data_IF_462233216428
#
_entry.id   IF_462233216428
#
_cell.length_a   1.000
_cell.length_b   1.000
_cell.length_c   1.000
_cell.angle_alpha   90.00
_cell.angle_beta   90.00
_cell.angle_gamma   90.00
#
_symmetry.space_group_name_H-M   'P 1'
#
loop_
_entity.id
_entity.type
_entity.pdbx_description
1 polymer ?
#
# COMPACT_ATOMS: atom_id res chain seq x y z
N UNK A 1 7.33 4.54 15.40
CA UNK A 1 6.65 3.23 14.73
C UNK A 1 4.56 3.24 14.64
N UNK A 2 4.59 2.76 13.58
CA UNK A 2 2.97 2.31 13.16
C UNK A 2 2.69 1.12 12.37
N UNK A 3 1.89 0.16 12.41
CA UNK A 3 1.85 -0.73 11.52
C UNK A 3 0.56 -0.33 10.58
N UNK A 4 0.69 -0.31 9.31
CA UNK A 4 -0.28 -0.45 8.32
C UNK A 4 -0.45 -1.51 7.05
N UNK A 5 -2.15 -2.13 7.64
CA UNK A 5 -2.28 -3.54 6.93
C UNK A 5 -3.40 -2.58 5.38
N UNK A 6 -2.76 -2.58 4.29
CA UNK A 6 -3.41 -2.18 3.21
C UNK A 6 -3.88 -3.09 2.24
N UNK A 7 -5.19 -2.89 1.79
CA UNK A 7 -5.66 -3.56 0.57
C UNK A 7 -5.76 -2.62 -0.53
N UNK A 8 -6.15 -3.25 -1.71
CA UNK A 8 -6.19 -2.20 -2.84
C UNK A 8 -7.01 -2.56 -3.89
N UNK A 9 -7.82 -1.96 -4.00
CA UNK A 9 -9.02 -2.59 -5.76
C UNK A 9 -8.80 -1.49 -6.38
N UNK A 10 -8.26 -1.95 -7.57
CA UNK A 10 -8.37 -0.98 -8.77
C UNK A 10 -9.75 -1.53 -9.12
N UNK A 11 -11.00 -0.63 -9.41
CA UNK A 11 -12.35 -0.93 -9.95
C UNK A 11 -12.27 -1.04 -11.49
N UNK A 12 -12.10 -0.23 -11.99
CA UNK A 12 -11.96 -0.16 -13.89
C UNK A 12 -10.63 -1.37 -14.63
N UNK A 13 -9.91 -1.42 -13.63
CA UNK A 13 -8.69 -2.12 -14.11
C UNK A 13 -9.08 -3.40 -15.12
N UNK A 14 -8.16 -3.66 -16.14
CA UNK A 14 -8.50 -4.42 -17.35
C UNK A 14 -7.34 -5.60 -16.46
N UNK A 15 -6.66 -5.37 -15.58
CA UNK A 15 -5.90 -6.46 -15.43
C UNK A 15 -5.48 -5.85 -13.96
N UNK A 16 -6.21 -6.10 -12.89
CA UNK A 16 -6.26 -6.03 -11.40
C UNK A 16 -4.77 -6.27 -10.96
N UNK A 17 -4.14 -7.37 -10.69
CA UNK A 17 -2.82 -7.60 -10.08
C UNK A 17 -2.05 -7.28 -10.48
N UNK A 18 -1.73 -6.62 -12.09
CA UNK A 18 -0.54 -6.26 -12.36
C UNK A 18 -0.87 -4.75 -11.85
N UNK A 19 -1.96 -4.18 -11.88
CA UNK A 19 -2.01 -2.89 -10.81
C UNK A 19 -1.79 -3.08 -9.33
N UNK A 20 -1.84 -3.47 -8.58
CA UNK A 20 -1.22 -3.99 -7.70
C UNK A 20 0.02 -4.16 -7.16
N UNK A 21 0.12 -5.04 -8.53
CA UNK A 21 2.43 -5.40 -8.40
C UNK A 21 3.01 -4.37 -8.60
N UNK A 22 2.62 -3.44 -9.52
CA UNK A 22 3.12 -2.15 -10.15
C UNK A 22 2.93 -1.14 -9.28
N UNK A 23 2.07 -0.88 -8.33
CA UNK A 23 1.87 -0.40 -7.00
C UNK A 23 2.60 -0.45 -6.02
N UNK A 24 2.98 -1.73 -5.62
CA UNK A 24 3.71 -2.22 -5.05
C UNK A 24 5.06 -2.55 -5.03
N UNK A 25 5.85 -1.83 -6.46
CA UNK A 25 7.03 -1.49 -6.72
C UNK A 25 7.76 -0.14 -5.80
N UNK A 26 6.98 0.75 -5.73
CA UNK A 26 6.78 1.91 -5.54
C UNK A 26 6.82 1.69 -3.91
N UNK A 27 7.10 0.55 -2.79
CA UNK A 27 7.27 0.33 -1.87
C UNK A 27 9.09 0.14 -1.65
N UNK A 28 9.61 0.93 -1.58
CA UNK A 28 11.33 0.78 -1.37
C UNK A 28 11.43 0.23 -0.17
N UNK A 29 11.91 -0.56 0.20
CA UNK A 29 12.46 -0.80 1.88
C UNK A 29 13.27 0.08 1.98
N UNK A 30 13.46 0.75 3.24
CA UNK A 30 14.62 1.49 3.79
C UNK A 30 14.55 1.13 5.39
N UNK A 31 15.58 1.39 5.71
CA UNK A 31 16.05 1.25 7.12
C UNK A 31 15.32 1.32 7.77
N UNK A 32 14.06 2.23 7.63
CA UNK A 32 13.55 2.29 8.78
C UNK A 32 11.65 1.90 8.44
N UNK A 33 11.50 1.36 7.38
CA UNK A 33 10.26 1.32 6.81
C UNK A 33 10.53 -0.51 6.31
N UNK A 34 9.71 -1.29 6.97
CA UNK A 34 9.84 -3.17 6.28
C UNK A 34 8.36 -3.06 5.82
N UNK A 35 7.66 -3.95 5.00
CA UNK A 35 6.76 -4.43 4.20
C UNK A 35 6.86 -5.90 3.76
N UNK A 36 5.35 -6.35 4.20
CA UNK A 36 5.19 -7.83 3.65
C UNK A 36 4.01 -7.60 2.94
N UNK A 37 4.43 -8.96 1.87
CA UNK A 37 2.96 -8.57 1.14
C UNK A 37 2.35 -10.32 1.15
N UNK A 38 1.05 -10.15 2.13
CA UNK A 38 0.27 -11.37 2.55
C UNK A 38 -0.52 -11.79 1.40
N UNK A 39 -1.36 -12.43 1.53
CA UNK A 39 -2.81 -13.13 0.78
C UNK A 39 -3.89 -12.44 0.39
N UNK A 40 -4.17 -11.20 1.17
CA UNK A 40 -5.07 -10.90 1.44
C UNK A 40 -4.83 -8.56 0.93
N UNK A 41 -3.79 -8.36 2.12
CA UNK A 41 -3.57 -7.12 2.57
C UNK A 41 -1.96 -7.39 2.15
N UNK A 42 -1.14 -5.98 2.32
CA UNK A 42 0.32 -5.88 2.57
C UNK A 42 0.25 -5.27 3.92
N UNK A 43 1.43 -5.48 4.92
CA UNK A 43 1.79 -5.09 5.84
C UNK A 43 2.88 -4.01 5.81
N UNK A 44 2.78 -3.31 6.22
CA UNK A 44 3.43 -2.18 6.22
C UNK A 44 4.41 -1.34 7.66
N UNK A 45 5.19 -1.39 8.13
CA UNK A 45 5.78 -1.37 9.46
C UNK A 45 7.04 -0.40 9.38
N UNK A 46 6.57 0.69 10.15
CA UNK A 46 8.11 1.85 9.80
C UNK A 46 7.46 3.10 10.71
N UNK A 47 7.93 4.55 10.54
CA UNK A 47 7.96 5.34 11.30
C UNK A 47 6.60 5.98 10.44
N UNK A 48 5.69 6.78 11.34
CA UNK A 48 4.72 7.03 11.06
C UNK A 48 4.72 8.36 9.47
N UNK A 49 5.02 8.76 9.58
CA UNK A 49 5.39 9.89 8.32
C UNK A 49 6.10 9.07 7.12
N UNK A 50 6.82 7.84 7.29
CA UNK A 50 7.10 6.73 6.31
C UNK A 50 6.02 6.33 5.58
N UNK A 51 4.99 5.30 6.88
CA UNK A 51 4.45 4.41 6.30
C UNK A 51 3.19 5.60 5.38
N UNK A 52 2.75 6.21 6.43
CA UNK A 52 1.97 7.42 5.16
C UNK A 52 2.12 7.80 4.16
N UNK A 53 3.00 8.11 4.16
CA UNK A 53 3.60 8.50 2.46
C UNK A 53 3.98 7.03 1.16
N UNK A 54 4.07 5.61 1.89
CA UNK A 54 4.14 4.95 1.55
C UNK A 54 2.80 4.30 0.72
N UNK A 55 1.92 4.50 1.72
CA UNK A 55 0.29 4.53 1.59
C UNK A 55 -0.22 5.66 0.12
N UNK A 56 0.50 6.67 1.01
CA UNK A 56 0.33 8.07 -0.61
C UNK A 56 0.96 7.38 -1.85
N UNK A 57 1.94 7.07 -2.14
CA UNK A 57 2.65 6.65 -3.23
C UNK A 57 1.45 5.52 -4.18
N UNK A 58 1.56 4.48 -2.87
CA UNK A 58 0.36 3.12 -3.45
C UNK A 58 -1.11 3.81 -3.86
N UNK A 59 -1.43 4.88 -3.55
CA UNK A 59 -2.79 5.27 -4.28
C UNK A 59 -2.44 5.82 -5.17
N UNK A 60 -1.59 6.45 -5.00
CA UNK A 60 -1.27 7.54 -6.32
C UNK A 60 -0.73 6.56 -7.98
N UNK A 61 0.06 5.41 -7.62
CA UNK A 61 0.50 5.24 -8.82
C UNK A 61 -0.74 3.96 -9.12
N UNK A 62 -1.94 3.88 -8.50
CA UNK A 62 -2.47 2.66 -8.47
C UNK A 62 -3.76 3.63 -9.26
N UNK A 63 -4.08 4.58 -9.00
CA UNK A 63 -5.01 5.89 -9.57
C UNK A 63 -4.29 5.83 -11.22
N UNK A 64 -3.24 6.05 -11.47
CA UNK A 64 -2.80 6.41 -12.41
C UNK A 64 -3.04 5.21 -13.81
N UNK A 65 -2.64 4.21 -13.08
CA UNK A 65 -2.55 2.41 -13.86
C UNK A 65 -3.64 1.64 -13.66
N UNK A 66 -5.10 2.57 -12.94
CA UNK A 66 -6.16 1.48 -12.86
C UNK A 66 -7.39 2.19 -13.35
N UNK A 67 -6.73 2.77 -14.56
CA UNK A 67 -8.53 3.16 -15.44
C UNK A 67 -9.17 4.87 -14.50
N UNK A 68 -8.87 5.06 -13.08
CA UNK A 68 -8.99 6.40 -12.91
C UNK A 68 -9.69 6.08 -11.58
N UNK A 69 -10.92 4.85 -11.22
CA UNK A 69 -10.92 4.44 -9.84
C UNK A 69 -10.86 2.94 -9.33
N UNK A 70 -9.71 3.55 -8.05
CA UNK A 70 -9.57 2.74 -7.28
C UNK A 70 -9.99 3.31 -5.68
N UNK A 71 -10.38 1.70 -4.77
CA UNK A 71 -10.58 2.01 -3.30
C UNK A 71 -9.38 1.79 -2.72
N UNK A 72 -8.89 1.79 -1.62
CA UNK A 72 -7.70 1.68 -0.84
C UNK A 72 -8.54 1.49 0.59
N UNK A 73 -8.29 0.51 1.74
CA UNK A 73 -8.78 0.38 2.99
C UNK A 73 -7.38 0.11 3.69
N UNK A 74 -7.24 0.98 4.47
CA UNK A 74 -6.06 1.17 5.31
C UNK A 74 -6.44 0.66 6.51
N UNK A 75 -6.05 -0.23 7.31
CA UNK A 75 -6.49 -0.34 9.36
C UNK A 75 -4.80 0.12 9.85
N UNK A 76 -4.80 0.91 10.27
CA UNK A 76 -3.73 1.61 11.23
C UNK A 76 -3.66 1.71 12.52
N UNK A 77 -2.19 0.93 13.17
CA UNK A 77 -2.64 0.25 14.31
C UNK A 77 -1.18 0.93 14.87
N UNK A 78 -1.22 2.17 15.77
CA UNK A 78 -0.65 2.34 16.59
C UNK A 78 -0.17 1.60 18.29
N UNK A 79 -0.35 0.33 18.27
CA UNK A 79 -0.27 -0.80 19.40
C UNK A 79 0.87 -0.84 19.72
N UNK A 80 1.54 -0.73 20.93
CA UNK A 80 3.17 -1.18 21.33
C UNK A 80 2.71 -2.47 21.82
N UNK A 81 3.46 -3.25 21.08
CA UNK A 81 3.90 -4.14 21.32
C UNK A 81 4.76 -5.05 22.56
#
# INVERSE_FOLDING_TARGET
MILAQVALYPIEAEDADQVINASLEELNQSDTMHFSVGPVNTEIQGEADEVFRALQRLFERACRDGGGEVSMVATITNARC
#
